data_IF_409862398146
#
_entry.id   IF_409862398146
#
_cell.length_a   1.000
_cell.length_b   1.000
_cell.length_c   1.000
_cell.angle_alpha   90.00
_cell.angle_beta   90.00
_cell.angle_gamma   90.00
#
_symmetry.space_group_name_H-M   'P 1'
#
loop_
_entity.id
_entity.type
_entity.pdbx_description
1 polymer ?
#
# COMPACT_ATOMS: atom_id res chain seq x y z
N UNK A 1 48.94 -6.50 -16.03
CA UNK A 1 47.64 -7.21 -15.63
C UNK A 1 47.12 -6.35 -14.30
N UNK A 2 45.77 -5.66 -14.50
CA UNK A 2 45.35 -5.40 -13.64
C UNK A 2 44.16 -5.90 -12.87
N UNK A 3 44.75 -6.35 -11.53
CA UNK A 3 43.78 -7.41 -10.80
C UNK A 3 42.54 -6.93 -10.16
N UNK A 4 41.39 -7.27 -10.84
CA UNK A 4 39.88 -6.67 -10.86
C UNK A 4 40.24 -6.74 -8.99
N UNK A 5 40.03 -5.38 -8.42
CA UNK A 5 39.81 -6.32 -6.98
C UNK A 5 37.92 -6.84 -7.02
N UNK A 6 37.80 -7.98 -5.73
CA UNK A 6 36.64 -9.05 -5.92
C UNK A 6 35.56 -7.85 -4.40
N UNK A 7 34.49 -7.65 -4.69
CA UNK A 7 33.96 -6.99 -2.98
C UNK A 7 34.15 -7.77 -1.98
N UNK A 8 34.95 -8.70 -1.54
CA UNK A 8 35.27 -9.11 -0.46
C UNK A 8 36.59 -8.16 -0.14
N UNK A 9 37.74 -8.07 -1.05
CA UNK A 9 38.72 -6.89 -1.20
C UNK A 9 38.57 -5.44 -0.49
N UNK A 10 37.32 -4.77 -0.61
CA UNK A 10 36.60 -3.82 0.04
C UNK A 10 36.72 -3.90 1.67
N UNK A 11 36.70 -3.07 2.31
CA UNK A 11 35.98 -2.54 3.59
C UNK A 11 34.80 -2.86 4.02
N UNK A 12 34.19 -3.55 4.57
CA UNK A 12 33.44 -4.48 5.10
C UNK A 12 32.19 -3.08 4.98
N UNK A 13 32.48 -1.70 5.70
CA UNK A 13 31.64 -0.59 5.35
C UNK A 13 31.40 -0.31 4.47
N UNK A 14 32.43 -0.30 3.22
CA UNK A 14 32.14 -0.12 2.10
C UNK A 14 31.51 -1.12 1.06
N UNK A 15 31.02 -1.79 1.75
CA UNK A 15 30.58 -2.81 0.64
C UNK A 15 28.57 -2.54 0.30
N UNK A 16 28.03 -2.64 -1.07
CA UNK A 16 27.08 -1.88 -0.97
C UNK A 16 26.09 -2.60 -0.39
N UNK A 17 25.76 -3.51 0.31
CA UNK A 17 24.95 -4.17 1.39
C UNK A 17 24.93 -3.37 2.76
N UNK A 18 26.00 -3.18 3.21
CA UNK A 18 26.61 -3.18 4.31
C UNK A 18 26.17 -1.57 4.04
N UNK A 19 26.53 -0.76 3.60
CA UNK A 19 26.47 0.54 2.88
C UNK A 19 24.58 0.49 2.93
N UNK A 20 23.84 -0.29 2.45
CA UNK A 20 22.37 0.20 2.13
C UNK A 20 21.86 -0.15 3.64
N UNK A 21 22.03 -0.63 4.63
CA UNK A 21 22.03 -1.28 6.23
C UNK A 21 22.44 0.20 6.58
N UNK A 22 23.47 0.83 6.47
CA UNK A 22 24.10 1.83 7.69
C UNK A 22 23.10 3.38 7.20
N UNK A 23 23.44 3.25 5.85
CA UNK A 23 23.33 5.02 5.21
C UNK A 23 22.07 4.57 4.37
N UNK A 24 21.45 3.55 4.30
CA UNK A 24 19.92 3.43 2.73
C UNK A 24 20.44 3.78 1.66
N UNK A 25 19.50 3.08 0.54
CA UNK A 25 19.33 3.03 -0.77
C UNK A 25 19.89 4.22 -1.25
N UNK A 26 19.66 5.35 -0.45
CA UNK A 26 19.67 6.35 -1.54
C UNK A 26 21.51 7.00 -1.79
N UNK A 27 22.27 6.27 -0.63
CA UNK A 27 23.71 6.66 -0.86
C UNK A 27 24.19 5.88 -1.45
N UNK A 28 23.48 4.94 -2.30
CA UNK A 28 24.41 4.03 -3.25
C UNK A 28 23.80 4.49 -4.88
N UNK A 29 25.47 3.81 -5.15
CA UNK A 29 25.05 4.68 -6.99
C UNK A 29 23.91 3.72 -7.96
N UNK A 30 23.84 3.86 -9.12
CA UNK A 30 23.08 2.68 -9.98
C UNK A 30 23.75 1.35 -10.08
N UNK A 31 25.17 1.55 -10.15
CA UNK A 31 25.50 0.02 -10.48
C UNK A 31 26.20 -0.29 -9.25
N UNK A 32 25.73 0.23 -8.05
CA UNK A 32 25.82 -1.00 -6.72
C UNK A 32 24.54 -1.62 -6.39
N UNK A 33 23.17 -0.71 -6.48
CA UNK A 33 21.77 -1.21 -6.64
C UNK A 33 21.91 -2.70 -7.47
N UNK A 34 22.26 -2.38 -9.37
CA UNK A 34 22.49 -3.65 -9.65
C UNK A 34 23.43 -4.61 -9.21
N UNK A 35 24.25 -4.10 -8.67
CA UNK A 35 25.34 -5.29 -8.43
C UNK A 35 25.04 -5.76 -7.13
N UNK A 36 24.01 -5.46 -5.95
CA UNK A 36 22.98 -6.37 -4.66
C UNK A 36 22.12 -7.12 -5.39
N UNK A 37 21.84 -6.77 -6.47
CA UNK A 37 20.72 -7.58 -7.07
C UNK A 37 21.31 -8.51 -7.63
N UNK A 38 22.64 -8.69 -8.48
CA UNK A 38 23.06 -9.79 -8.93
C UNK A 38 24.21 -10.56 -7.93
N UNK A 39 24.48 -9.88 -7.08
CA UNK A 39 24.87 -10.79 -5.90
C UNK A 39 26.38 -11.40 -6.12
N UNK A 40 26.75 -11.97 -7.43
CA UNK A 40 27.52 -12.60 -7.99
C UNK A 40 28.14 -12.23 -9.26
N UNK A 41 29.50 -11.84 -9.41
CA UNK A 41 30.16 -11.26 -10.91
C UNK A 41 30.86 -12.89 -11.46
N UNK A 42 31.33 -12.46 -12.35
CA UNK A 42 31.75 -13.96 -12.96
C UNK A 42 33.05 -13.97 -12.64
N UNK A 43 33.84 -15.26 -13.33
CA UNK A 43 34.74 -15.74 -12.82
C UNK A 43 36.30 -14.89 -12.81
N UNK A 44 35.65 -13.84 -13.24
CA UNK A 44 36.80 -13.16 -14.07
C UNK A 44 36.61 -11.41 -13.62
N UNK A 45 35.23 -11.22 -13.31
CA UNK A 45 35.04 -9.82 -12.84
C UNK A 45 34.01 -9.93 -12.08
N UNK A 46 34.68 -8.97 -11.15
CA UNK A 46 33.33 -8.60 -9.49
C UNK A 46 32.20 -7.97 -10.19
N UNK A 47 31.08 -8.43 -9.50
CA UNK A 47 30.30 -7.99 -9.61
C UNK A 47 30.16 -6.23 -9.53
N UNK A 48 30.68 -5.60 -9.18
CA UNK A 48 30.75 -4.15 -9.64
C UNK A 48 31.09 -4.01 -10.81
N UNK A 49 31.78 -4.48 -11.62
CA UNK A 49 32.47 -4.08 -12.59
C UNK A 49 31.25 -4.62 -13.60
N UNK A 50 30.59 -5.85 -13.27
CA UNK A 50 29.52 -6.28 -14.55
C UNK A 50 28.43 -5.39 -14.35
N UNK A 51 27.86 -5.48 -13.07
CA UNK A 51 27.04 -3.76 -12.94
C UNK A 51 27.45 -2.91 -13.83
N UNK A 52 28.40 -2.12 -13.71
CA UNK A 52 28.93 -0.46 -14.47
C UNK A 52 28.78 -1.26 -16.12
N UNK A 53 29.10 -2.23 -16.40
CA UNK A 53 28.97 -2.63 -17.80
C UNK A 53 27.71 -2.93 -18.48
N UNK A 54 26.75 -3.82 -17.77
CA UNK A 54 25.05 -3.35 -17.88
C UNK A 54 25.03 -1.81 -17.95
N UNK A 55 25.38 -0.99 -17.06
CA UNK A 55 24.39 0.61 -17.19
C UNK A 55 25.29 0.90 -18.53
N UNK A 56 26.75 0.86 -19.02
CA UNK A 56 27.18 1.67 -19.86
C UNK A 56 26.55 1.04 -21.33
N UNK A 57 26.40 -0.53 -21.36
CA UNK A 57 25.89 -1.16 -22.52
C UNK A 57 24.68 -0.23 -22.90
N UNK A 58 23.54 -0.01 -22.14
CA UNK A 58 22.45 0.46 -22.07
C UNK A 58 22.34 2.54 -22.08
N UNK A 59 23.56 2.77 -22.20
CA UNK A 59 23.88 4.26 -21.39
C UNK A 59 22.74 4.70 -20.43
N UNK A 60 22.92 3.65 -18.91
CA UNK A 60 22.24 4.12 -17.98
C UNK A 60 21.09 3.55 -17.71
N UNK A 61 20.31 3.94 -16.76
CA UNK A 61 18.71 3.41 -16.50
C UNK A 61 17.72 3.35 -17.48
N UNK A 62 17.29 4.71 -17.68
CA UNK A 62 16.37 5.02 -19.39
C UNK A 62 16.65 4.01 -20.44
N UNK A 63 17.70 3.58 -21.04
CA UNK A 63 17.49 2.26 -21.95
C UNK A 63 17.22 1.21 -21.23
N UNK A 64 18.12 0.34 -20.36
CA UNK A 64 17.72 -0.30 -19.45
C UNK A 64 16.65 -1.20 -18.86
N UNK A 65 15.68 0.04 -18.74
CA UNK A 65 14.11 -0.09 -18.63
C UNK A 65 13.46 -1.16 -19.76
N UNK A 66 14.07 -0.81 -20.62
CA UNK A 66 13.42 -1.47 -22.40
C UNK A 66 14.49 -2.50 -22.38
N UNK A 67 15.38 -3.14 -21.43
CA UNK A 67 16.09 -4.38 -22.14
C UNK A 67 15.27 -5.59 -22.18
N UNK A 68 15.36 -6.24 -23.66
CA UNK A 68 14.44 -7.80 -23.51
C UNK A 68 15.54 -8.79 -22.93
N UNK A 69 15.21 -9.79 -22.82
CA UNK A 69 15.55 -11.10 -22.26
C UNK A 69 16.78 -11.21 -22.75
N UNK A 70 16.61 -11.20 -24.10
CA UNK A 70 18.41 -10.98 -25.45
C UNK A 70 19.43 -10.52 -24.90
N UNK A 71 18.61 -8.96 -25.26
CA UNK A 71 19.31 -7.65 -24.98
C UNK A 71 20.42 -8.36 -23.85
N UNK A 72 19.98 -8.20 -23.09
CA UNK A 72 20.94 -8.68 -21.19
C UNK A 72 21.05 -10.09 -21.75
N UNK A 73 21.28 -10.80 -22.57
CA UNK A 73 22.09 -12.13 -22.85
C UNK A 73 22.97 -12.08 -23.50
N UNK A 74 23.16 -11.09 -24.04
CA UNK A 74 24.17 -11.05 -25.46
C UNK A 74 25.05 -9.82 -24.34
N UNK A 75 25.22 -9.23 -23.08
CA UNK A 75 25.99 -9.24 -22.03
C UNK A 75 27.15 -10.45 -21.63
N UNK A 76 28.57 -10.52 -21.89
CA UNK A 76 28.94 -11.30 -21.32
C UNK A 76 28.76 -11.82 -19.89
N UNK A 77 28.67 -12.69 -19.45
CA UNK A 77 28.70 -12.78 -17.76
C UNK A 77 27.29 -12.74 -17.21
N UNK A 78 26.04 -12.42 -18.06
CA UNK A 78 24.97 -12.46 -17.74
C UNK A 78 23.70 -13.68 -18.31
N UNK A 79 23.88 -14.50 -17.71
CA UNK A 79 23.36 -16.05 -18.25
C UNK A 79 21.33 -15.03 -18.00
N UNK A 80 20.32 -16.52 -17.71
CA UNK A 80 19.39 -16.32 -18.10
C UNK A 80 18.41 -15.74 -17.00
N UNK A 81 19.31 -16.34 -15.94
CA UNK A 81 18.79 -15.93 -14.53
C UNK A 81 19.31 -14.85 -13.82
N UNK A 82 20.19 -13.94 -14.17
CA UNK A 82 20.99 -12.63 -13.90
C UNK A 82 19.58 -11.69 -14.56
N UNK A 83 19.74 -12.11 -16.03
CA UNK A 83 18.51 -11.33 -16.61
C UNK A 83 17.29 -11.18 -16.30
N UNK A 84 16.54 -12.75 -16.18
CA UNK A 84 15.25 -12.07 -15.91
C UNK A 84 15.76 -12.10 -14.13
N UNK A 85 16.27 -11.88 -13.41
CA UNK A 85 16.52 -11.01 -12.30
C UNK A 85 15.97 -9.26 -12.46
N UNK A 86 17.14 -8.80 -12.99
CA UNK A 86 16.80 -7.37 -13.65
C UNK A 86 15.53 -7.06 -14.06
N UNK A 87 14.99 -7.76 -14.89
CA UNK A 87 13.83 -7.74 -15.52
C UNK A 87 12.88 -7.37 -14.33
N UNK A 88 12.91 -8.18 -13.64
CA UNK A 88 11.99 -8.37 -12.52
C UNK A 88 12.00 -7.19 -11.67
N UNK A 89 13.21 -6.71 -11.37
CA UNK A 89 13.43 -5.83 -10.79
C UNK A 89 12.56 -4.63 -11.03
N UNK A 90 13.12 -4.20 -12.67
CA UNK A 90 12.87 -2.97 -13.35
C UNK A 90 11.27 -3.06 -13.43
N UNK A 91 10.14 -4.45 -13.82
CA UNK A 91 9.06 -4.32 -13.92
C UNK A 91 8.17 -4.08 -12.25
N UNK A 92 8.96 -4.24 -11.12
CA UNK A 92 8.21 -4.39 -9.90
C UNK A 92 8.66 -2.37 -9.74
N UNK A 93 9.50 -1.95 -10.05
CA UNK A 93 9.91 -0.60 -10.27
C UNK A 93 9.09 0.55 -11.09
N UNK A 94 8.59 0.16 -12.25
CA UNK A 94 7.28 -0.10 -13.87
C UNK A 94 6.12 0.10 -12.55
N UNK A 95 5.71 -1.07 -12.01
CA UNK A 95 4.33 -0.93 -11.80
C UNK A 95 3.96 -0.02 -10.26
N UNK A 96 5.58 -0.16 -9.47
CA UNK A 96 5.07 1.45 -8.16
C UNK A 96 4.94 2.48 -8.88
N UNK A 97 5.83 2.53 -9.77
CA UNK A 97 5.50 3.98 -10.33
C UNK A 97 3.80 4.46 -11.12
N UNK A 98 3.60 3.13 -11.96
CA UNK A 98 2.69 3.15 -12.85
C UNK A 98 0.73 2.88 -11.67
N UNK A 99 1.01 2.65 -10.87
CA UNK A 99 0.08 2.88 -9.46
C UNK A 99 -0.24 4.09 -8.92
N UNK A 100 -0.19 5.31 -10.62
CA UNK A 100 -1.08 6.32 -10.06
C UNK A 100 -1.82 6.51 -10.93
N UNK A 101 -3.39 5.95 -10.40
CA UNK A 101 -4.65 6.61 -10.94
C UNK A 101 -5.26 5.63 -11.42
N UNK A 102 -5.18 4.32 -10.67
CA UNK A 102 -7.00 4.17 -10.92
C UNK A 102 -7.90 5.08 -10.42
N UNK A 103 -8.83 5.55 -10.92
CA UNK A 103 -9.80 6.40 -10.46
C UNK A 103 -10.18 6.32 -9.18
N UNK A 104 -9.29 6.73 -7.59
CA UNK A 104 -9.94 6.20 -6.45
C UNK A 104 -11.11 6.59 -6.34
N UNK A 105 -12.20 5.99 -5.85
CA UNK A 105 -13.32 6.13 -5.74
C UNK A 105 -13.49 6.95 -4.78
N UNK A 106 -14.35 8.33 -4.53
CA UNK A 106 -14.07 9.62 -4.22
C UNK A 106 -15.58 9.67 -3.58
N UNK A 107 -15.64 9.89 -2.61
CA UNK A 107 -16.86 10.01 -1.80
C UNK A 107 -17.37 11.96 -1.29
N UNK A 108 -18.50 11.74 -2.24
CA UNK A 108 -18.84 13.76 -2.40
C UNK A 108 -19.85 13.51 -1.15
N UNK A 109 -21.10 12.34 -1.00
CA UNK A 109 -21.23 12.41 0.53
C UNK A 109 -22.21 10.68 0.93
N UNK A 110 -22.96 10.96 1.41
CA UNK A 110 -23.70 9.16 1.92
C UNK A 110 -23.67 8.61 0.92
N UNK A 111 -24.47 9.14 -0.08
CA UNK A 111 -24.91 7.73 -1.28
C UNK A 111 -23.73 7.19 -2.18
N UNK A 112 -22.59 7.99 -1.99
CA UNK A 112 -21.34 7.28 -2.76
C UNK A 112 -21.03 6.30 -1.36
N UNK A 113 -20.75 7.04 -0.41
CA UNK A 113 -20.10 5.77 0.82
C UNK A 113 -20.86 4.54 0.72
N UNK A 114 -22.16 4.41 0.64
CA UNK A 114 -23.26 4.05 0.65
C UNK A 114 -23.44 2.71 -0.77
N UNK A 115 -23.19 3.35 -2.19
CA UNK A 115 -23.09 2.85 -2.97
C UNK A 115 -21.84 2.08 -3.38
N UNK A 116 -20.91 2.54 -2.58
CA UNK A 116 -19.16 1.82 -2.49
C UNK A 116 -19.08 0.80 -2.13
N UNK A 117 -20.29 -0.10 -0.99
CA UNK A 117 -20.46 -0.99 -0.48
C UNK A 117 -21.56 -1.97 -0.39
N UNK A 118 -22.56 -1.28 -0.89
CA UNK A 118 -24.36 -1.90 -1.20
C UNK A 118 -24.35 -3.22 -1.48
N UNK A 119 -23.53 -3.86 -2.50
CA UNK A 119 -23.79 -4.95 -3.28
C UNK A 119 -23.06 -6.05 -2.54
N UNK A 120 -22.14 -6.12 -2.05
CA UNK A 120 -21.38 -6.69 -0.98
C UNK A 120 -21.78 -7.08 0.41
N UNK A 121 -22.37 -5.79 1.18
CA UNK A 121 -22.78 -5.74 2.23
C UNK A 121 -24.26 -5.82 2.93
N UNK A 122 -25.20 -5.89 1.87
CA UNK A 122 -26.62 -5.75 1.44
C UNK A 122 -27.15 -7.99 1.86
N UNK A 123 -25.97 -8.41 1.40
CA UNK A 123 -26.15 -10.17 1.46
C UNK A 123 -25.59 -10.44 2.56
N UNK A 124 -24.75 -9.68 3.25
CA UNK A 124 -24.09 -10.36 4.69
C UNK A 124 -25.14 -10.85 5.77
N UNK A 125 -25.07 -12.27 5.97
CA UNK A 125 -26.09 -12.68 6.95
C UNK A 125 -25.09 -12.31 8.51
N UNK A 126 -24.79 -11.72 8.44
CA UNK A 126 -24.02 -11.40 9.81
C UNK A 126 -23.87 -9.70 9.99
N UNK A 127 -23.95 -9.01 11.11
CA UNK A 127 -23.34 -7.42 10.83
C UNK A 127 -22.27 -7.22 11.18
N UNK A 128 -21.29 -6.63 10.19
CA UNK A 128 -20.12 -6.09 9.64
C UNK A 128 -19.38 -4.71 9.97
N UNK A 129 -18.84 -4.51 11.01
CA UNK A 129 -17.88 -2.94 11.31
C UNK A 129 -17.58 -2.84 10.29
N UNK A 130 -17.63 -2.00 9.24
CA UNK A 130 -16.51 -1.64 8.10
C UNK A 130 -16.51 -0.05 8.52
N UNK A 131 -14.63 0.46 8.37
CA UNK A 131 -14.44 1.76 7.95
C UNK A 131 -14.03 1.93 6.86
N UNK A 132 -13.93 2.82 5.99
CA UNK A 132 -13.43 3.27 4.88
C UNK A 132 -12.53 4.63 5.04
N UNK A 133 -11.43 4.44 5.33
CA UNK A 133 -10.18 5.37 5.30
C UNK A 133 -10.00 5.93 4.46
N UNK A 134 -9.46 7.39 4.21
CA UNK A 134 -9.89 8.42 3.15
C UNK A 134 -8.67 9.30 3.21
N UNK A 135 -8.70 10.06 2.25
CA UNK A 135 -7.45 10.90 1.99
C UNK A 135 -8.24 12.37 2.19
N UNK A 136 -7.41 13.39 1.89
CA UNK A 136 -7.87 14.80 2.06
C UNK A 136 -8.68 15.20 1.56
N UNK A 137 -8.72 14.56 -0.08
CA UNK A 137 -9.88 14.75 -1.47
C UNK A 137 -11.17 13.80 -1.04
N UNK A 138 -11.31 13.26 0.01
CA UNK A 138 -12.08 12.40 0.59
C UNK A 138 -12.41 10.54 -0.33
N UNK A 139 -11.06 10.37 -1.29
CA UNK A 139 -10.73 9.41 -2.07
C UNK A 139 -10.56 8.32 -1.15
N UNK A 140 -11.02 6.68 -1.15
CA UNK A 140 -11.12 5.94 -0.21
C UNK A 140 -9.55 5.09 -0.68
N UNK A 141 -9.10 5.20 0.75
CA UNK A 141 -7.35 4.79 0.31
C UNK A 141 -7.75 3.54 0.91
N UNK A 142 -8.48 2.59 1.41
CA UNK A 142 -8.35 1.33 2.24
C UNK A 142 -10.37 1.25 2.88
N UNK A 143 -10.43 -0.16 2.73
CA UNK A 143 -11.71 -0.64 3.27
C UNK A 143 -11.20 -1.80 4.18
N UNK A 144 -11.81 -1.77 5.62
CA UNK A 144 -11.38 -3.12 6.48
C UNK A 144 -12.66 -2.98 7.31
N UNK A 145 -12.86 -4.04 7.09
CA UNK A 145 -13.77 -4.97 8.57
C UNK A 145 -12.92 -5.15 9.63
N UNK A 146 -13.27 -4.50 10.58
CA UNK A 146 -13.39 -3.83 11.98
C UNK A 146 -13.41 -5.21 13.00
N UNK A 147 -14.65 -5.64 12.41
CA UNK A 147 -15.55 -6.38 13.38
C UNK A 147 -16.95 -7.38 12.81
N UNK A 148 -17.06 -8.31 12.79
CA UNK A 148 -17.87 -9.55 12.09
C UNK A 148 -18.78 -9.85 13.52
N UNK A 149 -20.39 -9.87 13.80
CA UNK A 149 -21.35 -10.56 14.44
C UNK A 149 -21.96 -9.10 14.97
N UNK A 150 -22.39 -9.43 16.30
CA UNK A 150 -23.82 -7.93 16.96
C UNK A 150 -22.79 -7.00 17.19
N UNK A 151 -23.12 -5.85 17.22
CA UNK A 151 -22.77 -4.21 17.42
C UNK A 151 -22.95 -4.94 19.16
N UNK A 152 -22.04 -5.08 19.59
CA UNK A 152 -21.99 -4.78 21.33
C UNK A 152 -21.57 -3.61 21.80
N UNK A 153 -21.46 -2.30 22.26
CA UNK A 153 -20.68 -1.48 22.72
C UNK A 153 -19.20 -1.64 22.99
N UNK A 154 -19.02 -3.09 23.65
CA UNK A 154 -17.82 -3.11 24.00
C UNK A 154 -16.77 -3.49 22.89
N UNK A 155 -17.19 -3.64 21.94
CA UNK A 155 -16.61 -4.50 20.85
C UNK A 155 -15.74 -3.46 19.51
N UNK A 156 -16.66 -2.34 18.90
CA UNK A 156 -15.44 -1.55 18.31
C UNK A 156 -15.07 -0.75 18.97
N UNK A 157 -13.63 -1.28 19.45
CA UNK A 157 -12.84 -0.17 20.13
C UNK A 157 -12.33 0.79 19.68
N UNK A 158 -12.10 2.43 19.76
CA UNK A 158 -11.42 3.20 18.98
C UNK A 158 -9.97 3.16 18.63
N UNK A 159 -9.42 2.35 19.14
CA UNK A 159 -7.85 2.13 18.92
C UNK A 159 -7.83 0.83 17.74
N UNK A 160 -8.74 0.12 17.43
CA UNK A 160 -8.53 -0.69 16.61
C UNK A 160 -9.39 -0.08 15.38
N UNK A 161 -10.03 0.62 15.02
CA UNK A 161 -10.46 1.91 13.80
C UNK A 161 -9.46 2.72 13.24
N UNK A 162 -8.87 3.15 14.51
CA UNK A 162 -7.53 4.54 14.61
C UNK A 162 -6.37 3.86 14.27
N UNK A 163 -6.61 2.68 14.79
CA UNK A 163 -4.87 1.80 14.29
C UNK A 163 -4.64 2.06 12.56
N UNK A 164 -5.67 1.36 11.96
CA UNK A 164 -5.69 1.27 10.51
C UNK A 164 -5.65 2.58 10.11
N UNK A 165 -6.23 3.44 10.32
CA UNK A 165 -6.11 5.02 10.15
C UNK A 165 -5.06 5.70 10.13
N UNK A 166 -4.14 5.47 11.22
CA UNK A 166 -2.73 5.75 11.07
C UNK A 166 -1.59 5.19 10.12
N UNK A 167 -2.17 4.02 10.20
CA UNK A 167 -1.38 2.86 8.92
C UNK A 167 -1.66 3.46 7.21
N UNK A 168 -2.71 3.98 7.12
CA UNK A 168 -3.50 4.51 6.00
C UNK A 168 -2.49 5.66 5.58
N UNK A 169 -1.92 6.59 6.73
CA UNK A 169 -2.55 8.32 6.60
C UNK A 169 -3.76 8.55 5.91
N UNK A 170 -4.54 8.10 6.75
CA UNK A 170 -5.90 8.65 6.63
C UNK A 170 -5.98 9.81 7.39
N UNK A 171 -6.96 11.14 6.25
CA UNK A 171 -6.92 12.40 6.82
C UNK A 171 -8.41 12.45 7.56
N UNK A 172 -8.86 11.29 7.04
CA UNK A 172 -10.66 10.90 7.70
C UNK A 172 -11.07 9.80 7.20
N UNK A 173 -12.28 9.55 7.96
CA UNK A 173 -12.86 8.18 8.03
C UNK A 173 -14.62 7.92 7.56
N UNK A 174 -15.01 7.13 7.08
CA UNK A 174 -16.64 6.78 7.39
C UNK A 174 -16.75 5.63 7.93
N UNK A 175 -17.34 4.87 8.79
CA UNK A 175 -17.86 3.65 9.46
C UNK A 175 -18.88 3.45 8.73
N UNK A 176 -18.87 2.24 8.76
CA UNK A 176 -20.15 1.17 7.99
C UNK A 176 -20.41 -0.25 8.62
N UNK A 177 -22.13 -0.35 8.98
CA UNK A 177 -22.34 -1.51 9.37
C UNK A 177 -23.55 -1.91 8.65
N UNK A 178 -23.79 -3.70 8.04
CA UNK A 178 -24.95 -3.57 7.55
C UNK A 178 -25.95 -4.24 8.85
N UNK A 179 -26.98 -4.23 8.60
CA UNK A 179 -28.36 -4.83 9.33
C UNK A 179 -28.72 -5.76 8.28
N UNK A 180 -28.48 -7.39 8.63
CA UNK A 180 -29.12 -8.43 8.14
C UNK A 180 -30.71 -8.51 7.95
N UNK A 181 -30.90 -8.21 9.02
CA UNK A 181 -32.97 -7.96 8.84
C UNK A 181 -33.13 -6.50 7.36
N UNK A 182 -32.36 -6.17 6.95
CA UNK A 182 -32.47 -5.33 5.68
C UNK A 182 -32.54 -4.29 6.36
N UNK A 183 -33.32 -3.79 7.57
CA UNK A 183 -33.55 -2.70 7.90
C UNK A 183 -32.70 -1.81 8.35
N UNK A 184 -32.27 -0.42 7.96
CA UNK A 184 -31.04 0.25 8.17
C UNK A 184 -31.22 1.58 9.47
N UNK A 185 -32.43 1.07 10.12
CA UNK A 185 -32.80 1.79 11.09
C UNK A 185 -32.14 1.93 12.49
N UNK A 186 -31.44 3.31 12.54
CA UNK A 186 -30.22 2.67 14.21
C UNK A 186 -31.09 2.42 15.27
N UNK A 187 -29.90 1.51 15.90
CA UNK A 187 -30.19 1.16 17.29
C UNK A 187 -29.35 2.17 18.22
N UNK A 188 -29.80 2.24 19.64
CA UNK A 188 -29.09 2.70 20.59
C UNK A 188 -27.87 2.74 20.74
N UNK A 189 -27.29 1.44 20.14
CA UNK A 189 -25.92 1.04 20.14
C UNK A 189 -24.93 1.49 19.43
N UNK A 190 -25.40 1.93 18.36
CA UNK A 190 -25.18 2.63 16.71
C UNK A 190 -24.73 3.78 17.08
N UNK A 191 -25.38 4.83 17.69
CA UNK A 191 -25.67 5.71 17.84
C UNK A 191 -24.36 5.93 19.06
N UNK A 192 -24.77 5.20 20.07
CA UNK A 192 -23.71 5.63 21.32
C UNK A 192 -21.95 5.16 20.44
N UNK A 193 -21.84 3.70 19.68
CA UNK A 193 -20.67 3.67 18.98
C UNK A 193 -20.44 4.89 18.24
N UNK A 194 -21.31 5.49 17.44
CA UNK A 194 -20.86 6.53 16.74
C UNK A 194 -20.05 7.69 17.37
N UNK A 195 -20.89 8.34 18.35
CA UNK A 195 -20.45 9.43 19.19
C UNK A 195 -18.74 9.46 20.07
N UNK A 196 -18.96 8.07 20.35
CA UNK A 196 -17.83 7.53 21.12
C UNK A 196 -16.49 7.87 20.20
N UNK A 197 -16.92 6.98 18.36
CA UNK A 197 -15.86 6.93 17.72
C UNK A 197 -15.40 8.52 17.22
N UNK A 198 -16.80 9.56 16.82
CA UNK A 198 -16.30 10.60 16.73
C UNK A 198 -15.63 12.03 18.13
N UNK A 199 -15.79 11.80 19.03
CA UNK A 199 -14.84 12.31 19.91
C UNK A 199 -13.95 12.15 19.87
N UNK A 200 -13.17 10.59 19.59
CA UNK A 200 -11.77 10.52 19.84
C UNK A 200 -11.37 10.93 18.03
N UNK A 201 -12.11 10.26 17.32
CA UNK A 201 -11.33 11.04 16.11
C UNK A 201 -11.05 13.05 16.41
N UNK A 202 -11.84 13.91 16.52
CA UNK A 202 -11.81 15.10 17.20
C UNK A 202 -10.02 15.21 17.35
N UNK A 203 -10.44 14.60 18.76
CA UNK A 203 -9.12 14.48 19.88
C UNK A 203 -7.99 14.34 18.66
N UNK A 204 -7.85 12.81 18.11
CA UNK A 204 -6.74 12.70 17.04
C UNK A 204 -6.26 12.96 16.03
N UNK A 205 -7.47 14.29 15.57
CA UNK A 205 -6.98 14.95 14.22
C UNK A 205 -7.47 13.79 13.07
N UNK A 206 -8.27 13.13 12.98
CA UNK A 206 -8.99 12.07 12.13
C UNK A 206 -10.68 12.09 12.27
N UNK A 207 -11.37 12.66 11.43
CA UNK A 207 -12.47 13.15 11.49
C UNK A 207 -13.36 11.68 11.16
N UNK A 208 -14.29 11.68 11.85
CA UNK A 208 -15.60 10.27 11.51
C UNK A 208 -16.45 11.43 10.81
N UNK A 209 -16.17 11.34 9.40
CA UNK A 209 -17.29 12.15 8.24
C UNK A 209 -18.53 11.62 8.32
N UNK A 210 -18.95 10.26 8.50
CA UNK A 210 -20.08 9.68 8.56
C UNK A 210 -20.17 8.28 9.34
N UNK A 211 -21.46 7.76 9.30
CA UNK A 211 -21.77 6.35 9.71
C UNK A 211 -23.02 5.86 9.11
N UNK A 212 -22.57 4.93 8.28
CA UNK A 212 -23.74 4.63 7.09
C UNK A 212 -24.32 2.95 7.65
N UNK A 213 -25.72 2.93 7.95
CA UNK A 213 -26.40 1.77 8.16
C UNK A 213 -27.25 1.40 6.64
N UNK A 214 -26.14 0.06 6.41
CA UNK A 214 -26.58 -0.52 5.37
C UNK A 214 -27.86 -1.84 5.42
N UNK A 215 -28.91 -1.65 4.91
CA UNK A 215 -30.10 -2.73 4.59
C UNK A 215 -30.49 -3.18 3.14
N UNK A 216 -31.46 -3.72 3.06
CA UNK A 216 -31.49 -4.10 1.80
C UNK A 216 -31.89 -2.96 0.44
N UNK A 217 -31.07 -2.46 -0.23
CA UNK A 217 -30.87 -1.58 -1.29
C UNK A 217 -31.87 -0.33 -0.82
N UNK A 218 -31.50 0.12 0.38
CA UNK A 218 -31.44 1.35 1.44
C UNK A 218 -30.36 1.71 2.65
N UNK A 219 -30.35 2.81 2.38
CA UNK A 219 -29.10 3.44 3.58
C UNK A 219 -29.83 4.22 4.61
N UNK A 220 -28.98 4.13 5.82
CA UNK A 220 -29.31 5.54 6.66
C UNK A 220 -27.93 5.93 6.88
N UNK A 221 -27.64 7.42 6.49
CA UNK A 221 -26.96 8.37 7.42
C UNK A 221 -27.15 9.21 8.71
N UNK A 222 -26.39 8.64 9.74
CA UNK A 222 -26.43 9.10 11.06
C UNK A 222 -26.06 10.61 10.92
N UNK A 223 -25.43 10.86 10.52
CA UNK A 223 -24.77 12.76 10.37
C UNK A 223 -26.23 12.85 9.55
N UNK A 224 -27.08 13.08 8.24
CA UNK A 224 -28.16 13.28 7.61
C UNK A 224 -29.14 13.02 9.06
N UNK A 225 -28.93 12.43 9.41
CA UNK A 225 -30.22 12.08 10.89
C UNK A 225 -29.77 12.60 11.83
N UNK A 226 -28.96 13.62 11.77
CA UNK A 226 -28.34 14.43 13.13
C UNK A 226 -28.24 13.61 14.97
N UNK A 227 -27.38 12.36 14.65
CA UNK A 227 -27.14 12.01 15.93
C UNK A 227 -25.50 11.63 15.77
N UNK A 228 -24.97 12.87 15.01
CA UNK A 228 -23.62 12.67 14.68
C UNK A 228 -23.02 14.28 15.64
#
# INVERSE_FOLDING_TARGET
MDQSLLIKDFPQDERPRERLVSMGASSLSNHELIAILLRTGTKDESVLQLSNRILTHFEGLQLLQHASLDEMMNIKGIGPAKAIQIIAAIEIGKRIVQRKSSQRYTIHGPEDGANYVMEEMRVLSQEHFVCLYLNTKNQVLHKQTIFIGSLNSSIVHPREVFKEAFRRSAASLICIHNHPSGDPTPSREDIEVTKRLKECGFIIGIELLDHLIIGDRKYISLKEKGYM
#
